data_IF_467629143679
#
_entry.id   IF_467629143679
#
_cell.length_a   1.000
_cell.length_b   1.000
_cell.length_c   1.000
_cell.angle_alpha   90.00
_cell.angle_beta   90.00
_cell.angle_gamma   90.00
#
_symmetry.space_group_name_H-M   'P 1'
#
loop_
_entity.id
_entity.type
_entity.pdbx_description
1 polymer ?
#
# COMPACT_ATOMS: atom_id res chain seq x y z
N UNK A 1 23.08 6.02 -35.65
CA UNK A 1 23.38 6.18 -34.28
C UNK A 1 22.47 6.81 -33.35
N UNK A 2 22.20 8.08 -33.82
CA UNK A 2 21.34 9.19 -32.78
C UNK A 2 20.10 9.17 -32.54
N UNK A 3 19.09 8.29 -33.03
CA UNK A 3 18.16 8.13 -33.17
C UNK A 3 17.60 6.62 -32.45
N UNK A 4 18.59 5.69 -32.35
CA UNK A 4 18.68 4.53 -31.42
C UNK A 4 18.77 4.82 -29.96
N UNK A 5 19.57 5.97 -29.81
CA UNK A 5 20.43 6.24 -28.15
C UNK A 5 18.72 7.26 -27.65
N UNK A 6 18.26 7.94 -28.75
CA UNK A 6 16.88 8.55 -28.20
C UNK A 6 15.81 7.76 -27.49
N UNK A 7 15.75 6.78 -28.32
CA UNK A 7 14.54 5.69 -28.01
C UNK A 7 15.14 4.88 -26.88
N UNK A 8 16.40 4.61 -26.85
CA UNK A 8 16.52 3.65 -25.63
C UNK A 8 16.24 4.36 -24.24
N UNK A 9 16.67 5.62 -24.38
CA UNK A 9 16.49 6.98 -22.85
C UNK A 9 15.19 6.96 -22.52
N UNK A 10 14.55 7.20 -23.58
CA UNK A 10 13.05 7.44 -23.17
C UNK A 10 12.56 6.31 -22.49
N UNK A 11 12.60 4.58 -22.93
CA UNK A 11 12.45 3.25 -22.30
C UNK A 11 12.85 3.73 -20.91
N UNK A 12 14.11 4.14 -21.21
CA UNK A 12 14.95 4.00 -19.55
C UNK A 12 14.07 5.02 -18.46
N UNK A 13 13.70 6.37 -18.86
CA UNK A 13 13.16 7.23 -18.94
C UNK A 13 11.68 6.39 -17.55
N UNK A 14 10.82 5.94 -18.69
CA UNK A 14 9.66 5.41 -17.94
C UNK A 14 9.41 4.24 -17.46
N UNK A 15 10.64 2.81 -17.53
CA UNK A 15 10.57 2.31 -16.64
C UNK A 15 11.32 3.04 -15.34
N UNK A 16 11.85 3.86 -15.13
CA UNK A 16 12.35 4.50 -14.05
C UNK A 16 10.92 4.88 -13.28
N UNK A 17 10.25 5.98 -14.30
CA UNK A 17 9.08 6.19 -13.50
C UNK A 17 8.11 5.11 -12.37
N UNK A 18 7.55 3.89 -13.30
CA UNK A 18 6.98 2.66 -13.21
C UNK A 18 7.82 1.99 -11.71
N UNK A 19 8.84 1.99 -11.69
CA UNK A 19 9.72 1.13 -10.74
C UNK A 19 9.48 2.16 -9.01
N UNK A 20 9.36 3.51 -9.86
CA UNK A 20 9.51 4.33 -8.55
C UNK A 20 7.97 4.77 -7.89
N UNK A 21 7.01 4.47 -8.86
CA UNK A 21 5.33 4.12 -8.42
C UNK A 21 4.99 2.57 -8.10
N UNK A 22 5.73 1.88 -8.28
CA UNK A 22 5.43 0.32 -7.88
C UNK A 22 6.10 0.33 -6.03
N UNK A 23 7.61 0.91 -6.05
CA UNK A 23 8.07 1.50 -5.01
C UNK A 23 7.11 2.29 -3.78
N UNK A 24 6.77 3.00 -3.78
CA UNK A 24 5.74 3.68 -3.43
C UNK A 24 4.44 2.97 -2.96
N UNK A 25 4.16 2.38 -3.69
CA UNK A 25 2.95 1.54 -3.57
C UNK A 25 2.78 0.28 -2.78
N UNK A 26 4.18 -0.48 -2.15
CA UNK A 26 4.57 -1.71 -1.39
C UNK A 26 4.07 -0.98 0.00
N UNK A 27 3.97 -0.28 0.88
CA UNK A 27 3.85 -0.16 1.50
C UNK A 27 2.19 -0.07 2.18
N UNK A 28 1.28 0.57 1.44
CA UNK A 28 0.25 0.63 1.42
C UNK A 28 -0.61 -0.63 0.94
N UNK A 29 0.45 -1.09 0.18
CA UNK A 29 -0.38 -2.75 0.29
C UNK A 29 -0.74 -3.63 0.61
N UNK A 30 0.63 -3.71 1.52
CA UNK A 30 0.84 -4.40 2.51
C UNK A 30 0.21 -4.05 4.09
N UNK A 31 -0.17 -2.73 3.92
CA UNK A 31 -0.99 -2.12 5.00
C UNK A 31 -2.36 -2.97 5.19
N UNK A 32 -3.27 -2.73 3.47
CA UNK A 32 -4.51 -3.12 3.37
C UNK A 32 -4.49 -4.64 3.65
N UNK A 33 -3.31 -5.45 3.04
CA UNK A 33 -3.14 -6.73 3.32
C UNK A 33 -3.06 -7.16 4.55
N UNK A 34 -2.60 -6.48 5.91
CA UNK A 34 -2.52 -7.05 6.89
C UNK A 34 -3.46 -6.68 7.62
N UNK A 35 -4.48 -5.58 7.07
CA UNK A 35 -5.46 -5.30 7.37
C UNK A 35 -6.85 -6.14 7.04
N UNK A 36 -7.12 -7.00 5.60
CA UNK A 36 -8.02 -7.45 5.51
C UNK A 36 -7.78 -8.75 5.98
N UNK A 37 -6.82 -9.12 6.15
CA UNK A 37 -5.93 -10.64 7.00
C UNK A 37 -6.75 -10.83 8.05
N UNK A 38 -6.77 -9.47 8.90
CA UNK A 38 -6.70 -9.05 10.61
C UNK A 38 -8.28 -9.66 10.35
N UNK A 39 -8.94 -8.87 9.65
CA UNK A 39 -11.09 -8.72 9.74
C UNK A 39 -11.52 -10.37 9.40
N UNK A 40 -10.41 -11.07 8.35
CA UNK A 40 -11.29 -12.06 7.97
C UNK A 40 -10.78 -13.05 9.62
N UNK A 41 -10.23 -12.93 10.13
CA UNK A 41 -9.51 -14.04 11.07
C UNK A 41 -10.47 -13.63 12.42
N UNK A 42 -10.68 -12.39 12.59
CA UNK A 42 -11.55 -11.97 13.47
C UNK A 42 -12.85 -12.46 13.03
N UNK A 43 -13.74 -12.40 11.92
CA UNK A 43 -14.55 -12.48 11.50
C UNK A 43 -14.92 -14.66 11.95
N UNK A 44 -13.96 -15.28 11.37
CA UNK A 44 -13.51 -16.76 11.68
C UNK A 44 -13.57 -16.72 12.70
N UNK A 45 -13.16 -15.83 14.31
CA UNK A 45 -12.84 -16.67 15.24
C UNK A 45 -14.50 -16.21 16.03
N UNK A 46 -15.35 -15.00 15.47
CA UNK A 46 -16.27 -14.52 15.78
C UNK A 46 -17.56 -15.75 15.95
N UNK A 47 -17.25 -16.29 14.13
CA UNK A 47 -18.31 -17.60 13.93
C UNK A 47 -17.82 -18.51 14.42
N UNK A 48 -17.32 -18.90 14.59
CA UNK A 48 -16.42 -19.97 15.74
C UNK A 48 -17.28 -20.14 17.00
N UNK A 49 -17.69 -19.24 17.90
CA UNK A 49 -17.97 -18.98 19.17
C UNK A 49 -16.83 -18.38 19.86
N UNK A 50 -15.55 -18.03 19.43
CA UNK A 50 -14.19 -17.72 19.66
C UNK A 50 -14.37 -15.91 20.31
N UNK A 51 -13.63 -15.47 21.29
CA UNK A 51 -12.85 -14.04 20.90
C UNK A 51 -11.61 -14.15 20.08
N UNK A 52 -11.38 -12.69 19.59
CA UNK A 52 -10.43 -12.77 18.94
C UNK A 52 -8.79 -11.89 19.51
N UNK A 53 -7.29 -12.53 20.29
CA UNK A 53 -6.95 -12.07 21.05
C UNK A 53 -5.98 -11.25 19.70
N UNK A 54 -6.63 -10.04 19.63
CA UNK A 54 -5.24 -8.72 18.72
C UNK A 54 -4.26 -8.57 19.40
N UNK A 55 -3.47 -9.30 20.61
CA UNK A 55 -1.76 -9.30 20.71
C UNK A 55 -1.41 -10.70 20.25
N UNK A 56 -2.11 -11.72 20.81
CA UNK A 56 -1.80 -12.94 20.00
C UNK A 56 -2.00 -12.72 18.47
N UNK A 57 -2.94 -12.00 17.80
CA UNK A 57 -3.56 -12.38 16.27
C UNK A 57 -3.94 -13.91 16.33
N UNK A 58 -5.11 -14.26 16.75
CA UNK A 58 -5.47 -15.67 17.05
C UNK A 58 -6.83 -15.47 17.90
N UNK A 59 -7.89 -16.48 17.71
CA UNK A 59 -8.57 -17.21 18.17
C UNK A 59 -8.05 -17.50 19.17
N UNK A 60 -9.07 -17.34 20.47
CA UNK A 60 -9.10 -17.39 21.81
C UNK A 60 -10.31 -17.88 22.46
N UNK A 61 -10.64 -19.45 22.93
CA UNK A 61 -12.03 -19.81 23.09
C UNK A 61 -11.78 -19.66 24.38
N UNK A 62 -11.17 -19.01 25.18
CA UNK A 62 -11.00 -19.70 26.83
C UNK A 62 -11.65 -17.96 27.75
N UNK A 63 -10.74 -17.19 26.89
CA UNK A 63 -11.44 -15.30 27.91
C UNK A 63 -12.33 -14.73 26.49
N UNK A 64 -12.55 -13.92 27.43
CA UNK A 64 -13.27 -12.87 26.16
C UNK A 64 -12.00 -11.46 26.22
N UNK A 65 -11.42 -11.09 24.63
CA UNK A 65 -10.96 -10.14 24.79
C UNK A 65 -11.80 -8.82 24.16
N UNK A 66 -11.51 -7.32 24.68
CA UNK A 66 -11.86 -6.36 23.72
C UNK A 66 -11.70 -6.39 22.47
N UNK A 67 -12.63 -5.24 21.96
CA UNK A 67 -12.15 -5.01 20.67
C UNK A 67 -11.04 -3.69 20.73
N UNK A 68 -9.73 -4.51 19.82
CA UNK A 68 -8.90 -3.03 20.07
C UNK A 68 -9.06 -2.69 18.22
N UNK A 69 -9.28 -1.27 17.92
CA UNK A 69 -8.80 -0.74 16.61
C UNK A 69 -6.98 -1.34 16.38
N UNK A 70 -7.60 -1.48 14.42
CA UNK A 70 -6.16 -1.60 13.95
C UNK A 70 -5.50 -0.62 14.08
N UNK A 71 -6.13 1.08 14.02
CA UNK A 71 -5.49 2.28 13.74
C UNK A 71 -4.62 2.24 15.66
N UNK A 72 -5.11 1.53 16.17
CA UNK A 72 -4.66 2.21 18.38
C UNK A 72 -3.60 1.31 18.23
N UNK A 73 -3.00 -0.52 17.14
CA UNK A 73 -1.83 -1.07 17.07
C UNK A 73 -1.00 -0.80 16.13
N UNK A 74 -1.42 0.00 15.26
CA UNK A 74 -1.08 -0.30 14.01
C UNK A 74 -0.57 1.22 13.24
N UNK A 75 -0.88 2.65 14.36
CA UNK A 75 -0.80 3.33 13.67
C UNK A 75 0.60 3.96 12.63
N UNK A 76 1.38 4.05 13.61
CA UNK A 76 2.84 4.37 12.21
C UNK A 76 2.85 3.51 10.88
N UNK A 77 1.93 2.39 10.95
CA UNK A 77 1.78 1.77 9.79
C UNK A 77 1.11 2.99 8.96
N UNK A 78 -0.06 2.90 9.65
CA UNK A 78 -1.37 3.84 9.04
C UNK A 78 -0.89 5.10 7.98
N UNK A 79 0.13 5.50 9.09
CA UNK A 79 0.72 7.25 8.81
C UNK A 79 1.25 6.98 7.43
N UNK A 80 2.53 5.57 7.86
CA UNK A 80 3.26 5.66 6.35
C UNK A 80 2.66 5.11 5.29
N UNK A 81 1.39 4.17 5.12
CA UNK A 81 1.13 3.69 4.19
C UNK A 81 0.26 5.12 3.29
N UNK A 82 -0.29 6.07 4.09
CA UNK A 82 -0.86 7.02 3.95
C UNK A 82 0.04 8.43 3.13
N UNK A 83 0.90 8.43 3.39
CA UNK A 83 2.14 9.48 3.08
C UNK A 83 3.16 8.70 2.31
N UNK A 84 3.14 7.20 1.83
CA UNK A 84 3.34 6.89 0.68
C UNK A 84 2.35 7.27 -0.67
N UNK A 85 1.43 6.73 0.16
CA UNK A 85 -0.22 6.53 -1.08
C UNK A 85 -0.09 7.73 -1.78
N UNK A 86 0.03 9.18 -0.65
CA UNK A 86 -0.02 10.31 -1.05
C UNK A 86 0.86 11.15 -2.49
N UNK A 87 2.44 10.46 -1.94
CA UNK A 87 3.38 10.77 -2.32
C UNK A 87 3.28 9.93 -3.92
N UNK A 88 2.68 8.68 -3.97
CA UNK A 88 2.70 8.30 -5.47
C UNK A 88 1.52 8.53 -5.95
N UNK A 89 0.37 9.12 -5.71
CA UNK A 89 -0.59 9.99 -6.26
C UNK A 89 0.02 11.49 -6.81
N UNK A 90 0.88 12.45 -6.02
CA UNK A 90 1.44 13.42 -6.52
C UNK A 90 2.41 12.95 -7.47
N UNK A 91 3.21 12.47 -7.40
CA UNK A 91 4.00 12.25 -8.22
C UNK A 91 4.00 11.47 -9.94
N UNK A 92 2.68 10.42 -9.81
CA UNK A 92 1.77 10.07 -10.79
C UNK A 92 1.15 11.24 -11.56
N UNK A 93 0.57 12.04 -11.09
CA UNK A 93 0.05 13.55 -11.61
C UNK A 93 1.45 13.98 -12.18
N UNK A 94 2.39 14.48 -11.26
CA UNK A 94 3.28 15.33 -12.11
C UNK A 94 3.99 14.47 -13.51
N UNK A 95 4.00 13.27 -13.52
CA UNK A 95 5.07 12.47 -14.10
C UNK A 95 3.82 12.44 -15.86
N UNK A 96 2.53 12.49 -15.44
CA UNK A 96 1.02 12.49 -16.33
C UNK A 96 1.50 14.01 -17.12
N UNK A 97 1.81 14.96 -16.15
CA UNK A 97 1.12 16.51 -16.28
C UNK A 97 2.42 16.95 -17.76
N UNK A 98 3.95 16.17 -16.94
CA UNK A 98 5.27 16.55 -17.26
C UNK A 98 5.31 15.98 -19.08
N UNK A 99 4.14 14.78 -19.25
CA UNK A 99 4.42 13.78 -20.19
C UNK A 99 2.96 14.77 -21.58
N UNK A 100 2.15 15.22 -20.66
CA UNK A 100 1.19 16.32 -21.85
C UNK A 100 2.41 17.25 -22.34
N UNK A 101 3.04 18.13 -21.71
CA UNK A 101 3.41 19.18 -21.64
C UNK A 101 4.48 19.27 -22.69
N UNK A 102 5.42 17.88 -22.41
CA UNK A 102 6.48 17.23 -23.68
C UNK A 102 6.02 17.32 -25.22
N UNK A 103 4.46 16.82 -25.25
CA UNK A 103 3.41 16.62 -26.33
C UNK A 103 3.07 17.67 -27.18
N UNK A 104 2.68 18.58 -26.48
CA UNK A 104 2.04 20.21 -26.95
C UNK A 104 3.27 21.21 -27.63
N UNK A 105 4.12 20.92 -27.45
CA UNK A 105 5.92 21.69 -27.44
C UNK A 105 6.09 20.47 -29.24
#
# INVERSE_FOLDING_TARGET
MAQLVLVRSHSLIVKTHVLILLALLVVPLFCVTAYVREIIAVDSALDAGASFDYAAGRADYTANHPFVPFSHRHGTLLVLSALSLGAAVAYGSYAVSARFRSRAI
#
